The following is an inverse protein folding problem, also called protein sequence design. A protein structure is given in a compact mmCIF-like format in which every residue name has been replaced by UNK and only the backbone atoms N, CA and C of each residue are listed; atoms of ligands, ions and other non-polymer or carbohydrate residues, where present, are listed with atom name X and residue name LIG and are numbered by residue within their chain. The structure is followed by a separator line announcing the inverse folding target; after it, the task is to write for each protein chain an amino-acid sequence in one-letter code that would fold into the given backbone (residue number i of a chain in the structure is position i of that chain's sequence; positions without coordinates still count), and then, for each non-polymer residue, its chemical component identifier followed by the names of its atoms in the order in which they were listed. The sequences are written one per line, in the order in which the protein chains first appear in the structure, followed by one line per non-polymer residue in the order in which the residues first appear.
data_IF_626708862892
#
_entry.id   IF_626708862892
#
_cell.length_a   1.000
_cell.length_b   1.000
_cell.length_c   1.000
_cell.angle_alpha   90.00
_cell.angle_beta   90.00
_cell.angle_gamma   90.00
#
_symmetry.space_group_name_H-M   'P 1'
#
loop_
_entity.id
_entity.type
_entity.pdbx_description
1 polymer ?
#
# COMPACT_ATOMS: atom_id res chain seq x y z
N UNK A 1 -5.94 -13.80 9.29
CA UNK A 1 -7.05 -13.30 8.71
C UNK A 1 -6.02 -12.68 7.41
N UNK A 2 -6.02 -11.55 7.84
CA UNK A 2 -4.92 -10.45 6.55
C UNK A 2 -3.95 -11.38 6.03
N UNK A 3 -3.33 -11.72 6.56
CA UNK A 3 -1.47 -12.45 5.87
C UNK A 3 -2.48 -13.89 4.81
N UNK A 4 -3.74 -14.50 5.23
CA UNK A 4 -4.12 -15.30 4.38
C UNK A 4 -4.58 -14.55 3.09
N UNK A 5 -5.06 -13.52 3.48
CA UNK A 5 -5.77 -12.67 1.79
C UNK A 5 -4.92 -12.25 1.11
N UNK A 6 -3.18 -11.86 1.74
CA UNK A 6 -2.31 -11.66 0.83
C UNK A 6 -1.98 -12.39 -0.14
N UNK A 7 -1.39 -13.68 0.52
CA UNK A 7 -0.70 -15.11 0.31
C UNK A 7 -1.92 -15.55 -0.93
N UNK A 8 -3.19 -15.86 -0.80
CA UNK A 8 -4.14 -15.77 -1.97
C UNK A 8 -3.79 -15.06 -3.14
N UNK A 9 -3.92 -13.67 -2.95
CA UNK A 9 -3.52 -12.71 -4.19
C UNK A 9 -1.94 -12.85 -4.57
N UNK A 10 -0.99 -13.29 -3.59
CA UNK A 10 0.29 -13.34 -4.49
C UNK A 10 0.42 -14.32 -5.09
N UNK A 11 -0.54 -15.65 -4.67
CA UNK A 11 -0.46 -16.92 -5.33
C UNK A 11 -0.92 -16.92 -6.62
N UNK A 12 -2.15 -15.98 -6.66
CA UNK A 12 -3.16 -16.14 -7.93
C UNK A 12 -2.47 -14.51 -8.70
N UNK A 13 -1.27 -14.24 -8.03
CA UNK A 13 -0.40 -13.37 -9.20
C UNK A 13 0.43 -14.04 -10.04
N UNK A 14 1.02 -14.86 -9.32
CA UNK A 14 2.03 -16.31 -9.23
C UNK A 14 1.62 -17.27 -10.68
N UNK A 15 0.29 -17.32 -10.58
CA UNK A 15 -0.23 -18.15 -11.56
C UNK A 15 -0.62 -17.37 -12.80
N UNK A 16 -1.30 -16.54 -12.64
CA UNK A 16 -1.09 -14.86 -13.96
C UNK A 16 0.27 -14.82 -14.57
N UNK A 17 1.25 -14.46 -13.95
CA UNK A 17 2.71 -14.27 -14.26
C UNK A 17 3.18 -15.59 -15.35
N UNK A 18 3.25 -16.91 -14.33
CA UNK A 18 3.86 -17.68 -15.44
C UNK A 18 3.04 -18.32 -15.99
N UNK A 19 1.40 -17.81 -16.86
CA UNK A 19 0.82 -18.45 -18.13
C UNK A 19 1.14 -17.20 -18.68
N UNK A 20 1.30 -15.98 -18.31
CA UNK A 20 1.18 -14.98 -19.10
C UNK A 20 2.92 -14.97 -19.70
N UNK A 21 3.90 -15.10 -18.82
CA UNK A 21 5.24 -15.37 -19.31
C UNK A 21 6.12 -16.39 -19.36
N UNK A 22 5.49 -17.70 -19.96
CA UNK A 22 5.50 -19.19 -19.74
C UNK A 22 7.12 -19.47 -20.33
N UNK A 23 7.74 -18.63 -21.42
CA UNK A 23 9.38 -18.71 -21.72
C UNK A 23 10.43 -17.81 -20.76
N UNK A 24 10.10 -16.85 -19.93
CA UNK A 24 10.65 -16.31 -19.14
C UNK A 24 10.75 -16.67 -17.86
N UNK A 25 9.07 -17.59 -17.21
CA UNK A 25 8.95 -18.92 -16.27
C UNK A 25 9.71 -20.19 -16.43
N UNK A 26 10.10 -20.59 -17.21
CA UNK A 26 10.36 -22.02 -17.57
C UNK A 26 12.03 -21.65 -17.90
N UNK A 27 13.05 -20.73 -18.34
CA UNK A 27 14.08 -20.45 -18.56
C UNK A 27 14.79 -19.52 -17.47
N UNK A 28 14.27 -18.63 -16.62
CA UNK A 28 14.55 -17.93 -15.64
C UNK A 28 14.50 -18.08 -14.47
N UNK A 29 13.39 -18.83 -14.32
CA UNK A 29 13.04 -19.91 -12.71
C UNK A 29 13.33 -21.17 -12.58
N UNK A 30 13.72 -21.60 -11.41
CA UNK A 30 14.19 -22.64 -11.54
C UNK A 30 13.23 -23.98 -10.44
N UNK A 31 12.47 -23.17 -9.59
CA UNK A 31 11.61 -23.12 -8.83
C UNK A 31 9.86 -21.87 -8.74
N UNK A 32 8.47 -22.97 -9.32
CA UNK A 32 7.83 -21.78 -10.00
C UNK A 32 7.24 -20.94 -8.05
N UNK A 33 7.78 -21.62 -7.21
CA UNK A 33 7.80 -20.67 -5.83
C UNK A 33 8.40 -19.83 -5.86
N UNK A 34 9.53 -19.73 -6.35
CA UNK A 34 10.50 -18.38 -6.50
C UNK A 34 9.70 -17.30 -6.89
N UNK A 35 8.51 -17.01 -7.43
CA UNK A 35 7.52 -16.00 -8.09
C UNK A 35 7.06 -15.58 -7.33
N UNK A 36 6.28 -16.15 -6.76
CA UNK A 36 5.62 -16.00 -5.19
C UNK A 36 6.55 -15.27 -3.93
N UNK A 37 7.74 -16.35 -3.69
CA UNK A 37 8.32 -15.29 -2.79
C UNK A 37 9.22 -14.08 -3.42
N UNK A 38 9.20 -14.03 -4.18
CA UNK A 38 9.48 -12.84 -5.02
C UNK A 38 9.21 -11.46 -4.99
N UNK A 39 7.75 -11.92 -4.92
CA UNK A 39 6.77 -11.65 -5.23
C UNK A 39 6.04 -10.55 -3.50
N UNK A 40 6.29 -11.55 -2.86
CA UNK A 40 6.37 -11.12 -1.16
C UNK A 40 7.87 -10.44 -0.72
N UNK A 41 8.78 -10.28 -1.22
CA UNK A 41 9.83 -9.98 -0.72
C UNK A 41 9.78 -8.51 -1.74
N UNK A 42 9.12 -8.30 -2.87
CA UNK A 42 8.99 -6.74 -3.33
C UNK A 42 7.81 -6.33 -2.48
N UNK A 43 6.49 -6.76 -2.08
CA UNK A 43 6.02 -6.33 -1.11
C UNK A 43 6.25 -5.57 0.35
N UNK A 44 7.10 -6.39 0.82
CA UNK A 44 8.03 -5.68 2.15
C UNK A 44 8.70 -5.15 1.93
N UNK A 45 9.56 -4.91 0.58
CA UNK A 45 10.61 -3.62 0.21
C UNK A 45 9.56 -2.00 0.22
N UNK A 46 8.26 -2.57 -0.50
CA UNK A 46 7.94 -1.43 -1.03
C UNK A 46 6.78 -0.91 0.41
N UNK A 47 7.05 -1.60 1.50
CA UNK A 47 6.18 -1.21 2.61
C UNK A 47 7.56 -0.61 3.82
N UNK A 48 8.71 -1.25 3.43
CA UNK A 48 9.93 -0.49 4.36
C UNK A 48 10.34 1.00 3.43
N UNK A 49 9.89 0.91 2.28
CA UNK A 49 10.54 2.45 1.99
C UNK A 49 9.35 3.31 1.60
N UNK A 50 8.13 3.16 1.63
CA UNK A 50 7.22 4.19 1.68
C UNK A 50 6.35 4.40 3.09
N UNK A 51 6.29 3.15 4.46
CA UNK A 51 5.73 3.12 5.33
C UNK A 51 6.25 4.13 6.17
N UNK A 52 5.56 5.40 6.61
CA UNK A 52 6.13 6.42 7.54
C UNK A 52 6.53 5.79 8.84
N UNK A 53 5.91 4.85 9.60
CA UNK A 53 5.96 4.11 10.40
C UNK A 53 7.12 3.28 10.59
N UNK A 54 8.03 2.84 9.59
CA UNK A 54 8.96 2.07 9.83
C UNK A 54 10.19 3.34 9.79
N UNK A 55 10.25 4.25 9.44
CA UNK A 55 11.28 5.34 9.25
C UNK A 55 11.37 5.87 10.69
N UNK A 56 10.27 5.70 11.80
CA UNK A 56 10.68 6.32 12.50
C UNK A 56 11.70 5.91 14.04
N UNK A 57 11.59 4.85 13.66
CA UNK A 57 12.66 3.40 14.66
C UNK A 57 13.86 2.70 13.94
N UNK A 58 13.64 2.72 12.44
CA UNK A 58 15.02 2.00 12.02
C UNK A 58 15.33 2.18 10.77
N UNK A 59 16.81 1.95 9.89
CA UNK A 59 17.05 2.27 8.94
C UNK A 59 16.04 1.42 7.82
N UNK A 60 16.23 2.31 6.37
CA UNK A 60 15.41 1.87 5.33
C UNK A 60 16.42 0.22 4.79
N UNK A 61 15.59 -0.46 4.02
CA UNK A 61 16.42 -1.32 3.69
C UNK A 61 17.09 -1.13 2.00
N UNK A 62 18.45 -0.88 2.04
CA UNK A 62 19.41 -0.48 0.90
C UNK A 62 18.87 -2.01 0.12
N UNK A 63 19.74 -1.25 -1.36
CA UNK A 63 19.61 -2.52 -2.37
C UNK A 63 20.15 -3.51 -2.43
N UNK A 64 21.49 -3.15 -1.57
CA UNK A 64 22.57 -4.05 -0.64
C UNK A 64 21.86 -5.04 0.11
N UNK A 65 21.65 -4.69 1.12
CA UNK A 65 20.21 -5.43 2.14
C UNK A 65 19.01 -6.27 0.94
N UNK A 66 18.42 -5.78 0.10
CA UNK A 66 17.46 -6.58 -0.88
C UNK A 66 17.87 -7.77 -1.08
N UNK A 67 19.59 -7.53 -1.99
CA UNK A 67 19.83 -8.43 -2.28
C UNK A 67 20.26 -9.64 -1.48
N UNK A 68 20.66 -9.54 -0.47
CA UNK A 68 21.01 -10.28 0.98
C UNK A 68 19.86 -11.13 1.08
N UNK A 69 18.84 -9.98 1.30
CA UNK A 69 17.08 -11.00 1.76
C UNK A 69 17.10 -11.85 0.75
N UNK A 70 17.61 -11.98 -0.41
CA UNK A 70 16.96 -12.36 -1.96
C UNK A 70 17.74 -13.50 -2.33
N UNK A 71 18.84 -13.77 -0.81
CA UNK A 71 19.61 -14.86 -1.96
C UNK A 71 19.36 -16.40 -1.71
N UNK A 72 19.57 -17.07 -2.60
CA UNK A 72 19.18 -18.56 -2.64
C UNK A 72 17.73 -18.81 -2.50
N UNK A 73 16.38 -18.02 -2.78
CA UNK A 73 15.47 -17.71 -3.16
C UNK A 73 14.74 -18.70 -4.36
N UNK A 74 15.43 -19.17 -5.21
CA UNK A 74 15.85 -20.12 -6.22
C UNK A 74 15.82 -21.64 -6.38
N UNK A 75 15.29 -22.24 -5.41
CA UNK A 75 15.12 -23.58 -5.30
C UNK A 75 16.99 -24.01 -4.38
N UNK A 76 17.12 -22.79 -3.44
CA UNK A 76 18.89 -22.86 -3.34
C UNK A 76 19.99 -22.18 -4.07
N UNK A 77 19.22 -21.44 -4.97
CA UNK A 77 19.91 -20.06 -5.96
C UNK A 77 19.72 -19.26 -6.03
N UNK A 78 20.46 -18.37 -6.24
CA UNK A 78 20.49 -16.87 -6.39
C UNK A 78 19.57 -16.17 -7.51
N UNK A 79 18.94 -15.57 -7.50
CA UNK A 79 18.61 -14.67 -8.99
C UNK A 79 19.93 -13.93 -9.66
N UNK A 80 19.58 -13.31 -10.50
CA UNK A 80 20.81 -12.48 -10.86
C UNK A 80 20.71 -11.12 -10.17
N UNK A 81 21.57 -10.77 -9.66
CA UNK A 81 21.61 -9.45 -9.08
C UNK A 81 21.61 -8.25 -10.23
N UNK A 82 21.34 -8.01 -10.53
CA UNK A 82 20.81 -7.14 -12.34
C UNK A 82 19.58 -6.92 -11.98
N UNK A 83 18.64 -8.39 -11.82
CA UNK A 83 17.25 -8.29 -11.50
C UNK A 83 16.81 -7.78 -10.36
N UNK A 84 17.02 -8.16 -9.18
CA UNK A 84 17.40 -7.42 -7.85
C UNK A 84 17.13 -5.93 -7.39
N UNK A 85 18.61 -5.46 -8.43
CA UNK A 85 19.21 -4.12 -8.44
C UNK A 85 17.73 -3.01 -9.10
N UNK A 86 17.56 -3.84 -10.63
CA UNK A 86 16.39 -2.86 -11.80
C UNK A 86 15.23 -3.28 -10.42
N UNK A 87 14.48 -4.35 -9.82
CA UNK A 87 13.38 -4.21 -9.10
C UNK A 87 13.78 -3.15 -8.18
N UNK A 88 14.37 -3.05 -7.20
CA UNK A 88 14.95 -2.33 -6.33
C UNK A 88 14.69 -0.60 -6.64
N UNK A 89 15.47 -0.16 -8.03
CA UNK A 89 15.29 1.04 -8.49
C UNK A 89 14.26 1.58 -8.91
N UNK A 90 13.54 0.38 -9.26
CA UNK A 90 12.00 1.02 -9.85
C UNK A 90 10.85 0.97 -8.78
N UNK A 91 10.60 0.44 -7.77
CA UNK A 91 10.36 0.24 -6.39
C UNK A 91 10.38 1.86 -5.70
N UNK A 92 11.89 2.04 -5.44
CA UNK A 92 12.31 3.21 -5.11
C UNK A 92 11.82 4.24 -6.24
N UNK A 93 12.01 4.59 -7.63
CA UNK A 93 11.24 5.83 -7.90
C UNK A 93 9.96 5.56 -8.01
N UNK A 94 9.43 4.90 -7.49
CA UNK A 94 7.65 4.96 -7.34
C UNK A 94 6.69 3.54 -6.62
N UNK A 95 6.04 4.37 -5.62
CA UNK A 95 5.29 3.69 -4.66
C UNK A 95 4.15 2.99 -5.78
N UNK A 96 3.58 1.92 -5.34
CA UNK A 96 2.86 1.48 -5.33
C UNK A 96 1.51 2.08 -5.39
N UNK A 97 0.81 2.63 -6.07
CA UNK A 97 -0.95 3.21 -5.94
C UNK A 97 -2.01 2.28 -6.02
N UNK A 98 -2.97 1.97 -4.66
CA UNK A 98 -3.72 1.49 -5.13
C UNK A 98 -4.46 2.39 -6.44
N UNK A 99 -6.37 1.91 -7.03
CA UNK A 99 -6.98 2.44 -7.95
C UNK A 99 -7.32 3.61 -6.67
N UNK A 100 -8.02 4.45 -7.43
CA UNK A 100 -9.25 5.42 -6.34
C UNK A 100 -10.38 4.44 -6.00
N UNK A 101 -10.35 4.53 -5.30
CA UNK A 101 -11.83 4.11 -4.00
C UNK A 101 -12.52 5.55 -3.56
N UNK A 102 -14.17 5.12 -3.13
CA UNK A 102 -14.67 5.85 -2.48
C UNK A 102 -14.35 6.85 -1.48
N UNK A 103 -13.41 6.20 -1.16
CA UNK A 103 -13.21 6.55 0.41
C UNK A 103 -12.20 7.41 0.41
N UNK A 104 -11.41 8.10 -0.45
CA UNK A 104 -10.69 8.63 -1.08
C UNK A 104 -10.58 10.31 -0.79
N UNK A 105 -11.84 10.57 -1.42
CA UNK A 105 -12.85 11.87 -0.84
C UNK A 105 -12.72 12.23 0.36
N UNK A 106 -13.08 11.14 1.34
CA UNK A 106 -12.94 11.33 2.79
C UNK A 106 -11.65 10.89 3.15
N UNK A 107 -11.12 10.78 2.85
CA UNK A 107 -9.27 10.75 3.35
C UNK A 107 -8.73 12.53 3.10
N UNK A 108 -9.38 12.70 2.15
CA UNK A 108 -9.25 14.26 1.75
C UNK A 108 -9.70 15.05 2.95
N UNK A 109 -11.25 14.82 2.77
CA UNK A 109 -11.44 15.87 3.29
C UNK A 109 -11.00 15.57 5.25
N UNK A 110 -10.94 14.24 5.76
CA UNK A 110 -10.85 14.40 7.05
C UNK A 110 -9.51 15.01 7.50
N UNK A 111 -8.47 14.69 6.41
CA UNK A 111 -7.45 15.70 7.09
C UNK A 111 -7.66 17.19 6.50
N UNK A 112 -8.88 17.92 6.27
CA UNK A 112 -8.97 19.46 6.47
C UNK A 112 -9.54 19.48 7.81
N UNK A 113 -10.31 18.48 7.50
CA UNK A 113 -11.19 18.84 9.70
C UNK A 113 -10.28 18.96 10.78
N UNK A 114 -10.55 20.09 11.58
CA UNK A 114 -9.62 20.00 12.68
C UNK A 114 -10.49 20.55 13.97
N UNK A 115 -9.88 20.46 15.32
CA UNK A 115 -10.27 20.58 16.18
C UNK A 115 -10.98 19.20 17.11
N UNK A 116 -12.00 20.27 17.81
CA UNK A 116 -12.58 18.84 18.89
C UNK A 116 -13.36 18.30 18.42
N UNK A 117 -14.10 18.66 17.49
CA UNK A 117 -15.33 18.47 16.88
C UNK A 117 -15.30 17.10 15.96
N UNK A 118 -13.94 17.22 15.33
CA UNK A 118 -13.06 16.15 14.52
C UNK A 118 -14.06 14.19 15.04
N UNK A 119 -14.61 13.70 14.06
CA UNK A 119 -15.28 12.37 14.57
C UNK A 119 -13.34 11.51 14.35
N UNK A 120 -13.14 10.90 15.44
CA UNK A 120 -12.12 9.64 15.08
C UNK A 120 -11.84 8.56 14.13
N UNK A 121 -13.36 8.71 14.07
CA UNK A 121 -13.97 7.45 12.67
C UNK A 121 -14.11 8.10 11.23
N UNK A 122 -13.85 9.46 11.37
CA UNK A 122 -14.41 10.09 10.26
C UNK A 122 -14.46 8.68 8.75
N UNK A 123 -13.24 8.67 8.41
CA UNK A 123 -13.32 7.64 7.03
C UNK A 123 -13.59 6.43 7.23
N UNK A 124 -14.80 5.76 6.69
CA UNK A 124 -15.37 4.79 6.76
C UNK A 124 -16.43 3.94 5.55
N UNK A 125 -15.65 2.44 5.14
CA UNK A 125 -16.10 1.53 4.28
C UNK A 125 -17.26 2.05 3.53
N UNK A 126 -17.95 2.54 4.03
CA UNK A 126 -19.42 2.12 4.10
C UNK A 126 -20.16 3.71 3.85
N UNK A 127 -19.25 4.56 4.72
CA UNK A 127 -19.64 6.00 4.10
C UNK A 127 -19.03 6.80 2.66
N UNK A 128 -19.64 7.91 2.73
CA UNK A 128 -19.95 8.53 1.08
C UNK A 128 -20.11 9.73 1.45
N UNK A 129 -19.81 10.63 0.57
CA UNK A 129 -19.91 12.40 0.66
C UNK A 129 -20.66 12.31 -0.70
N UNK A 130 -21.80 12.94 -0.10
CA UNK A 130 -23.23 13.21 -0.71
C UNK A 130 -22.99 14.79 -1.84
N UNK A 131 -22.67 15.31 -0.59
CA UNK A 131 -22.37 17.17 -1.25
C UNK A 131 -21.66 18.32 -0.26
N UNK A 132 -21.79 19.11 -0.23
CA UNK A 132 -21.46 20.35 0.40
C UNK A 132 -22.44 21.44 0.45
N UNK A 133 -22.32 22.01 1.82
CA UNK A 133 -22.90 23.14 1.51
C UNK A 133 -22.92 24.12 2.93
N UNK A 134 -22.68 25.11 2.50
CA UNK A 134 -22.26 26.42 3.41
C UNK A 134 -23.49 26.61 3.94
N UNK A 135 -23.83 26.64 5.86
CA UNK A 135 -24.36 27.32 6.34
C UNK A 135 -23.93 28.26 7.53
N UNK A 136 -24.74 29.15 8.09
CA UNK A 136 -24.40 29.85 9.33
C UNK A 136 -25.00 29.13 10.15
N UNK A 137 -25.02 29.02 11.86
CA UNK A 137 -25.79 28.94 12.97
C UNK A 137 -26.02 30.17 13.47
N UNK A 138 -27.01 30.08 13.20
CA UNK A 138 -27.89 31.25 14.19
C UNK A 138 -27.34 31.46 15.86
N UNK A 139 -26.92 32.69 15.84
CA UNK A 139 -27.17 32.78 17.34
C UNK A 139 -28.22 32.27 18.64
N UNK A 140 -27.72 31.49 19.35
CA UNK A 140 -28.46 31.22 20.25
C UNK A 140 -30.17 32.14 20.91
N UNK A 141 -29.11 33.44 20.98
CA UNK A 141 -30.50 34.30 21.18
C UNK A 141 -31.45 34.68 20.09
N UNK A 142 -31.12 34.75 19.09
CA UNK A 142 -32.23 34.24 18.21
C UNK A 142 -33.22 33.20 17.81
N UNK A 143 -32.20 32.10 18.18
CA UNK A 143 -33.41 31.00 18.19
C UNK A 143 -34.04 30.64 19.68
N UNK A 144 -33.43 31.62 20.72
CA UNK A 144 -34.60 31.77 22.49
C UNK A 144 -35.32 33.01 22.53
N UNK A 145 -35.61 33.60 20.76
CA UNK A 145 -36.50 34.67 20.56
C UNK A 145 -36.57 35.89 21.48
N UNK A 146 -35.33 35.88 22.42
CA UNK A 146 -35.10 37.58 22.87
C UNK A 146 -34.61 38.58 22.08
N UNK A 147 -35.23 39.33 21.54
CA UNK A 147 -35.32 40.20 21.10
C UNK A 147 -34.79 41.39 22.03
N UNK A 148 -33.97 42.08 21.84
CA UNK A 148 -33.12 42.92 22.09
C UNK A 148 -34.28 43.88 22.66
#
# INVERSE_FOLDING_TARGET
GEAQKISSLVRTFQEAYIRQNPEKAGIEFHDPETIETLAYSILMLHTDLYNPNVNRHGRRMTVGDFIKNNQEIDGGRDLPNEWLVSIYSRIEAEEFKTLPDLTDKLRYIDRLLKGPLKPETFVQRYRRLIGWTFAQEPDDNIIAGKKR
#
